data_IF_879292655615
#
_entry.id   IF_879292655615
#
_cell.length_a   1.000
_cell.length_b   1.000
_cell.length_c   1.000
_cell.angle_alpha   90.00
_cell.angle_beta   90.00
_cell.angle_gamma   90.00
#
_symmetry.space_group_name_H-M   'P 1'
#
loop_
_entity.id
_entity.type
_entity.pdbx_description
1 polymer ?
#
# COMPACT_ATOMS: atom_id res chain seq x y z
N UNK A 1 15.33 9.01 23.56
CA UNK A 1 14.68 9.60 23.14
C UNK A 1 15.00 10.88 22.20
N UNK A 2 14.30 10.68 20.98
CA UNK A 2 14.41 11.33 19.84
C UNK A 2 12.95 12.24 20.10
N UNK A 3 13.83 13.84 20.69
CA UNK A 3 12.17 14.48 20.71
C UNK A 3 11.53 14.71 19.29
N UNK A 4 10.50 14.17 19.22
CA UNK A 4 9.71 14.12 18.00
C UNK A 4 9.16 15.62 18.28
N UNK A 5 9.34 16.49 17.73
CA UNK A 5 8.72 17.68 17.34
C UNK A 5 7.71 17.81 16.65
N UNK A 6 6.18 18.16 16.80
CA UNK A 6 5.31 17.64 16.30
C UNK A 6 5.43 18.74 15.02
N UNK A 7 5.56 18.24 13.52
CA UNK A 7 5.90 18.87 12.65
C UNK A 7 4.29 19.61 12.48
N UNK A 8 4.93 21.04 12.57
CA UNK A 8 4.69 22.32 12.98
C UNK A 8 3.81 22.58 11.34
N UNK A 9 3.88 22.22 10.65
CA UNK A 9 2.54 21.97 9.31
C UNK A 9 3.50 20.91 8.56
N UNK A 10 2.97 19.78 7.95
CA UNK A 10 3.51 18.99 7.04
C UNK A 10 2.49 19.10 6.32
N UNK A 11 3.53 19.46 5.29
CA UNK A 11 3.49 19.73 3.24
C UNK A 11 2.20 19.53 2.87
N UNK A 12 1.18 19.63 1.59
CA UNK A 12 0.64 19.26 0.70
C UNK A 12 1.50 17.78 0.77
N UNK A 13 2.57 17.76 0.17
CA UNK A 13 3.27 16.78 -0.36
C UNK A 13 4.08 15.71 0.36
N UNK A 14 4.30 16.31 2.14
CA UNK A 14 4.04 15.45 3.07
C UNK A 14 2.82 14.38 2.96
N UNK A 15 1.92 14.61 3.15
CA UNK A 15 0.94 14.39 3.21
C UNK A 15 0.58 13.19 1.92
N UNK A 16 0.67 13.78 0.86
CA UNK A 16 0.43 12.98 -0.79
C UNK A 16 1.60 11.53 -0.19
N UNK A 17 2.78 11.78 0.30
CA UNK A 17 4.04 11.07 0.36
C UNK A 17 3.43 9.91 1.43
N UNK A 18 2.76 10.03 2.06
CA UNK A 18 2.17 9.21 3.60
C UNK A 18 1.31 8.71 3.33
N UNK A 19 0.13 9.00 2.71
CA UNK A 19 -0.68 8.18 2.19
C UNK A 19 -0.46 6.97 0.91
N UNK A 20 0.57 7.77 0.31
CA UNK A 20 1.08 6.48 -0.49
C UNK A 20 1.72 5.61 0.11
N UNK A 21 2.50 6.37 0.93
CA UNK A 21 3.40 5.06 1.79
C UNK A 21 2.26 4.18 2.92
N UNK A 22 1.36 4.68 2.96
CA UNK A 22 0.15 3.62 3.99
C UNK A 22 -0.49 3.03 2.47
N UNK A 23 -1.17 3.62 1.89
CA UNK A 23 -1.37 2.25 0.58
C UNK A 23 -0.49 1.50 0.13
N UNK A 24 0.78 1.29 0.38
CA UNK A 24 1.98 0.58 -0.31
C UNK A 24 2.31 -0.41 0.65
N UNK A 25 2.31 0.02 2.22
CA UNK A 25 2.49 -0.96 3.01
C UNK A 25 1.74 -1.91 3.59
N UNK A 26 0.89 -2.16 3.05
CA UNK A 26 0.35 -3.50 3.28
C UNK A 26 -0.92 -3.33 4.24
N UNK A 27 -1.22 -2.18 5.21
CA UNK A 27 -1.97 -1.51 5.96
C UNK A 27 -3.75 -1.74 5.52
N UNK A 28 -3.65 -2.05 4.36
CA UNK A 28 -5.19 -2.59 3.77
C UNK A 28 -5.43 -3.54 4.13
N UNK A 29 -4.62 -4.52 4.43
CA UNK A 29 -4.96 -5.86 4.52
C UNK A 29 -5.22 -6.16 5.96
N UNK A 30 -4.41 -5.43 6.92
CA UNK A 30 -4.98 -5.06 8.52
C UNK A 30 -6.42 -5.00 8.66
N UNK A 31 -6.49 -5.89 10.47
CA UNK A 31 -7.82 -5.52 10.41
C UNK A 31 -7.78 -5.69 11.38
N UNK A 32 -8.88 -4.57 12.09
CA UNK A 32 -9.88 -4.25 11.26
C UNK A 32 -9.88 -3.08 10.39
N UNK A 33 -10.87 -3.18 9.37
CA UNK A 33 -10.57 -2.26 8.26
C UNK A 33 -11.04 -0.86 8.87
N UNK A 34 -11.09 -0.33 9.75
CA UNK A 34 -11.49 1.05 10.37
C UNK A 34 -9.50 1.47 10.82
N UNK A 35 -9.15 0.35 11.18
CA UNK A 35 -7.36 1.02 10.92
C UNK A 35 -6.75 1.60 9.91
N UNK A 36 -6.98 1.03 8.71
CA UNK A 36 -6.73 1.89 7.80
C UNK A 36 -7.25 3.08 7.52
N UNK A 37 -8.62 3.22 7.54
CA UNK A 37 -9.32 4.37 7.85
C UNK A 37 -8.77 5.61 8.44
N UNK A 38 -8.64 5.28 9.34
CA UNK A 38 -8.06 6.08 10.95
C UNK A 38 -6.41 6.76 10.41
N UNK A 39 -5.63 5.88 9.54
CA UNK A 39 -4.61 6.18 9.03
C UNK A 39 -5.03 6.82 8.12
N UNK A 40 -5.88 6.99 7.14
CA UNK A 40 -6.02 7.77 5.94
C UNK A 40 -6.71 9.57 6.72
N UNK A 41 -7.85 9.07 7.80
CA UNK A 41 -8.06 10.33 7.86
C UNK A 41 -7.08 11.14 8.46
N UNK A 42 -6.04 10.65 9.36
CA UNK A 42 -4.85 11.02 10.44
C UNK A 42 -3.96 12.14 9.21
N UNK A 43 -4.09 11.02 7.74
CA UNK A 43 -3.21 11.63 6.95
C UNK A 43 -3.51 13.11 6.22
N UNK A 44 -4.74 12.67 6.06
CA UNK A 44 -5.91 13.99 5.16
C UNK A 44 -5.90 15.64 6.46
N UNK A 45 -5.71 15.53 7.62
CA UNK A 45 -5.42 16.42 8.57
C UNK A 45 -4.31 17.32 8.34
N UNK A 46 -3.76 18.68 7.97
CA UNK A 46 -3.00 19.65 7.75
C UNK A 46 -2.77 19.88 8.92
N UNK A 47 -3.26 19.58 9.74
CA UNK A 47 -2.89 20.51 11.28
C UNK A 47 -2.99 19.24 12.50
N UNK A 48 -3.02 17.87 11.87
CA UNK A 48 -3.00 17.16 13.09
C UNK A 48 -4.87 16.81 13.58
N UNK A 49 -4.73 15.91 13.44
CA UNK A 49 -6.80 15.22 13.18
C UNK A 49 -6.95 15.68 14.74
N UNK A 50 -8.26 15.97 14.98
CA UNK A 50 -9.11 16.02 16.69
C UNK A 50 -9.27 14.47 15.79
N UNK A 51 -9.63 13.92 17.21
CA UNK A 51 -10.77 12.95 17.36
C UNK A 51 -12.28 13.12 17.06
N UNK A 52 -12.48 14.00 16.85
CA UNK A 52 -13.35 14.97 16.03
C UNK A 52 -13.36 14.50 14.12
N UNK A 53 -12.35 15.03 13.52
CA UNK A 53 -11.92 15.20 12.32
C UNK A 53 -11.52 13.39 11.78
N UNK A 54 -11.62 12.90 13.01
CA UNK A 54 -11.80 10.88 12.62
C UNK A 54 -12.51 10.56 12.03
N UNK A 55 -13.63 11.09 12.69
CA UNK A 55 -15.13 10.57 12.56
C UNK A 55 -15.96 10.46 10.85
N UNK A 56 -15.05 11.59 10.41
CA UNK A 56 -15.42 11.51 8.94
C UNK A 56 -15.07 10.48 8.04
N UNK A 57 -13.72 9.80 8.29
CA UNK A 57 -12.92 8.66 7.74
C UNK A 57 -13.50 7.20 8.15
N UNK A 58 -14.52 7.31 9.25
CA UNK A 58 -15.37 6.26 10.31
C UNK A 58 -16.89 6.24 9.51
N UNK A 59 -17.33 7.14 8.52
CA UNK A 59 -18.58 6.69 8.55
C UNK A 59 -18.47 6.05 7.26
N UNK A 60 -19.91 5.14 7.83
CA UNK A 60 -20.09 4.05 6.76
C UNK A 60 -21.64 3.53 7.05
N UNK A 61 -22.28 2.44 6.58
CA UNK A 61 -23.61 2.29 6.77
C UNK A 61 -24.21 1.89 8.01
N UNK A 62 -22.91 1.10 8.93
CA UNK A 62 -23.27 0.67 10.42
C UNK A 62 -22.83 1.63 10.91
N UNK A 63 -22.17 2.58 10.99
CA UNK A 63 -21.52 3.92 11.98
C UNK A 63 -21.94 4.81 11.06
N UNK A 64 -23.20 5.29 10.51
CA UNK A 64 -23.56 6.55 10.11
C UNK A 64 -22.86 8.05 10.16
N UNK A 65 -22.68 7.59 12.11
CA UNK A 65 -21.53 9.44 12.18
C UNK A 65 -20.66 9.36 12.78
N UNK A 66 -19.46 8.22 12.07
CA UNK A 66 -18.84 7.97 12.49
C UNK A 66 -18.36 7.73 13.99
N UNK A 67 -19.42 7.44 14.84
CA UNK A 67 -18.54 7.53 15.96
C UNK A 67 -17.67 6.31 16.71
N UNK A 68 -16.37 7.12 17.43
CA UNK A 68 -15.21 6.30 17.88
C UNK A 68 -15.86 5.39 18.74
N UNK A 69 -16.90 5.23 19.44
CA UNK A 69 -17.26 3.49 20.28
C UNK A 69 -18.00 3.22 19.90
N UNK A 70 -18.58 3.13 18.16
CA UNK A 70 -19.37 2.79 17.52
C UNK A 70 -18.22 1.12 17.46
N UNK A 71 -18.84 -0.26 17.48
CA UNK A 71 -17.74 -1.44 16.86
C UNK A 71 -16.98 -1.42 15.63
N UNK A 72 -15.90 -1.63 15.92
CA UNK A 72 -14.70 -1.47 15.25
C UNK A 72 -14.72 -2.88 14.02
N UNK A 73 -15.97 -3.47 13.73
CA UNK A 73 -15.63 -4.99 13.53
C UNK A 73 -17.37 -4.70 12.85
N UNK A 74 -17.24 -4.95 11.07
CA UNK A 74 -18.70 -5.35 10.27
C UNK A 74 -19.37 -5.76 11.28
N UNK A 75 -20.40 -5.68 10.95
CA UNK A 75 -21.57 -6.26 10.79
C UNK A 75 -21.77 -7.85 10.42
N UNK A 76 -21.85 -9.00 11.45
CA UNK A 76 -21.92 -10.31 10.47
C UNK A 76 -23.14 -10.14 9.15
N UNK A 77 -24.19 -9.82 9.27
CA UNK A 77 -25.10 -9.28 8.28
C UNK A 77 -25.37 -8.73 7.19
N UNK A 78 -23.39 -7.93 7.20
CA UNK A 78 -23.31 -7.09 5.92
C UNK A 78 -22.33 -7.63 5.41
N UNK A 79 -22.16 -9.23 5.72
CA UNK A 79 -20.61 -10.42 5.00
C UNK A 79 -21.25 -10.67 3.84
N UNK A 80 -20.73 -10.90 3.47
CA UNK A 80 -20.88 -12.36 2.54
C UNK A 80 -20.60 -13.50 3.69
N UNK A 81 -20.77 -14.61 3.15
CA UNK A 81 -20.78 -16.00 3.65
C UNK A 81 -19.17 -16.41 4.14
N UNK A 82 -17.89 -16.11 3.12
CA UNK A 82 -17.32 -16.62 3.24
C UNK A 82 -15.79 -15.68 4.37
N UNK A 83 -16.62 -14.61 4.39
CA UNK A 83 -16.09 -13.11 4.92
C UNK A 83 -16.85 -13.54 5.97
N UNK A 84 -18.11 -13.82 6.96
CA UNK A 84 -18.19 -14.45 7.91
C UNK A 84 -17.77 -15.68 8.49
N UNK A 85 -17.28 -16.58 7.96
CA UNK A 85 -16.92 -17.89 8.00
C UNK A 85 -14.92 -17.37 8.26
N UNK A 86 -14.48 -16.30 7.83
CA UNK A 86 -13.15 -16.10 8.67
C UNK A 86 -13.26 -15.05 9.25
N UNK A 87 -14.15 -14.30 9.88
CA UNK A 87 -14.41 -13.09 10.82
C UNK A 87 -14.32 -13.52 11.99
N UNK A 88 -14.07 -14.65 12.66
CA UNK A 88 -13.28 -15.09 14.01
C UNK A 88 -12.24 -15.17 14.04
N UNK A 89 -11.72 -15.80 12.82
CA UNK A 89 -9.73 -15.62 13.16
C UNK A 89 -9.26 -14.52 12.84
N UNK A 90 -9.81 -13.43 11.72
CA UNK A 90 -9.55 -11.72 11.99
C UNK A 90 -9.47 -11.68 13.44
N UNK A 91 -10.38 -11.56 13.80
CA UNK A 91 -10.80 -10.87 15.21
C UNK A 91 -9.36 -11.87 16.32
N UNK A 92 -9.72 -12.77 16.20
CA UNK A 92 -8.15 -13.43 16.93
C UNK A 92 -7.04 -12.60 16.69
N UNK A 93 -6.56 -12.61 15.30
CA UNK A 93 -5.54 -12.12 14.37
C UNK A 93 -5.37 -11.06 15.08
N UNK A 94 -6.44 -9.90 15.02
CA UNK A 94 -6.28 -8.79 15.52
C UNK A 94 -6.31 -8.33 16.98
N UNK A 95 -6.65 -9.31 17.88
CA UNK A 95 -6.45 -9.40 19.08
C UNK A 95 -4.60 -9.83 19.57
N UNK A 96 -4.13 -10.54 19.31
CA UNK A 96 -3.01 -10.67 19.41
C UNK A 96 -2.01 -9.43 19.40
N UNK A 97 -2.27 -8.36 17.92
CA UNK A 97 -2.30 -6.99 18.21
C UNK A 97 -2.11 -6.26 19.47
N UNK A 98 -3.28 -6.39 19.46
CA UNK A 98 -3.56 -5.81 20.44
C UNK A 98 -2.87 -6.02 22.23
N UNK A 99 -2.77 -7.19 22.32
CA UNK A 99 -1.93 -8.38 23.34
C UNK A 99 -0.30 -7.92 23.18
N UNK A 100 0.02 -8.01 22.31
CA UNK A 100 1.34 -7.27 21.90
C UNK A 100 1.74 -5.76 22.73
N UNK A 101 0.60 -4.78 22.38
CA UNK A 101 0.76 -3.65 23.01
C UNK A 101 -0.03 -3.32 24.29
N UNK A 102 -0.21 -4.72 25.10
CA UNK A 102 -0.50 -4.68 26.31
C UNK A 102 -2.17 -4.05 26.55
N UNK A 103 -2.94 -4.44 25.07
CA UNK A 103 -4.54 -3.73 24.56
C UNK A 103 -5.30 -4.91 25.07
N UNK A 104 -6.51 -4.52 25.31
CA UNK A 104 -7.43 -5.39 25.54
C UNK A 104 -7.88 -5.70 23.98
N UNK A 105 -8.50 -6.69 23.72
CA UNK A 105 -9.17 -7.07 22.36
C UNK A 105 -9.74 -5.83 21.70
N UNK A 106 -9.67 -5.28 20.23
CA UNK A 106 -10.41 -4.87 20.18
C UNK A 106 -11.92 -4.78 19.73
N UNK A 107 -13.05 -3.89 20.31
CA UNK A 107 -14.57 -3.60 20.60
C UNK A 107 -14.75 -2.32 19.58
N UNK A 108 -13.88 -1.28 19.39
CA UNK A 108 -14.21 -0.26 19.39
C UNK A 108 -13.33 0.59 18.46
N UNK A 109 -13.66 1.59 17.61
CA UNK A 109 -12.80 2.50 16.87
C UNK A 109 -12.09 2.51 17.36
N UNK A 110 -12.68 3.58 18.66
CA UNK A 110 -11.29 3.96 19.76
C UNK A 110 -10.31 3.00 19.98
N UNK A 111 -10.85 1.70 20.73
CA UNK A 111 -9.86 0.63 20.33
C UNK A 111 -8.72 0.90 19.82
N UNK A 112 -8.62 0.91 18.53
CA UNK A 112 -8.33 0.58 17.33
C UNK A 112 -7.15 2.24 17.27
N UNK A 113 -7.74 3.07 17.51
CA UNK A 113 -7.25 4.20 17.59
C UNK A 113 -5.67 4.90 18.88
N UNK A 114 -6.39 3.93 20.31
CA UNK A 114 -5.84 3.20 20.74
C UNK A 114 -4.48 2.30 20.97
N UNK A 115 -4.42 1.66 19.79
CA UNK A 115 -4.05 0.47 19.51
C UNK A 115 -2.52 1.15 18.49
N UNK A 116 -3.18 2.04 17.96
CA UNK A 116 -2.31 3.28 16.73
C UNK A 116 -1.37 3.73 17.55
N UNK A 117 -1.93 4.37 18.35
CA UNK A 117 -0.90 5.19 19.38
C UNK A 117 -0.31 4.44 20.27
N UNK A 118 -0.53 3.33 20.82
CA UNK A 118 0.38 2.07 21.87
C UNK A 118 1.56 1.50 20.81
N UNK A 119 1.17 1.19 19.56
CA UNK A 119 2.15 0.83 18.46
C UNK A 119 3.28 2.33 18.18
N UNK A 120 2.77 3.44 18.04
CA UNK A 120 3.27 4.61 18.08
C UNK A 120 3.62 4.69 16.43
N UNK A 121 2.00 3.99 15.92
CA UNK A 121 2.33 4.59 14.52
C UNK A 121 1.83 6.25 14.03
N UNK A 122 0.93 6.32 15.09
CA UNK A 122 0.32 7.83 15.20
C UNK A 122 0.69 8.15 16.69
N UNK A 123 1.15 9.50 17.14
CA UNK A 123 1.33 10.28 18.05
C UNK A 123 -0.19 11.65 18.16
N UNK A 124 -0.02 11.79 19.59
CA UNK A 124 -1.30 12.70 20.62
C UNK A 124 -0.24 13.50 20.88
N UNK A 125 -0.30 15.10 20.26
CA UNK A 125 0.31 15.83 20.77
C UNK A 125 -0.90 17.21 21.13
N UNK A 126 -1.14 18.13 21.83
CA UNK A 126 -1.29 19.19 22.31
C UNK A 126 -0.97 20.50 21.29
N UNK A 127 -1.68 21.02 20.08
CA UNK A 127 -1.40 21.69 19.55
C UNK A 127 -1.41 23.07 20.25
N UNK A 128 -0.67 24.12 19.82
CA UNK A 128 -0.62 26.05 20.15
C UNK A 128 -1.51 26.44 21.60
N UNK A 129 -3.00 25.96 21.71
CA UNK A 129 -4.34 26.43 21.99
C UNK A 129 -4.23 24.91 23.23
N UNK A 130 -3.45 23.96 23.50
CA UNK A 130 -3.74 22.72 24.40
C UNK A 130 -4.62 22.24 24.32
N UNK A 131 -5.25 21.97 22.56
CA UNK A 131 -5.80 21.01 22.07
C UNK A 131 -5.71 19.74 21.75
N UNK A 132 -5.38 18.44 22.31
CA UNK A 132 -4.68 17.30 21.47
C UNK A 132 -5.49 16.69 20.41
N UNK A 133 -4.24 17.08 19.39
CA UNK A 133 -4.27 16.34 18.02
C UNK A 133 -3.46 15.71 17.86
N UNK A 134 -3.70 14.54 16.57
CA UNK A 134 -2.57 13.19 16.34
C UNK A 134 -2.22 13.24 15.06
N UNK A 135 -1.06 13.25 15.10
CA UNK A 135 -0.08 13.12 13.91
C UNK A 135 0.42 11.79 13.65
N UNK A 136 0.73 11.74 12.15
CA UNK A 136 1.06 10.56 11.94
C UNK A 136 2.74 10.36 12.12
N UNK A 137 3.04 8.85 12.51
CA UNK A 137 4.47 9.23 12.45
C UNK A 137 5.12 9.12 10.94
N UNK A 138 6.12 9.90 10.62
CA UNK A 138 6.85 10.39 9.25
C UNK A 138 8.33 9.61 9.28
N UNK A 139 8.89 8.70 9.18
CA UNK A 139 8.33 7.77 7.75
C UNK A 139 7.02 6.66 8.31
N UNK A 140 5.73 6.49 7.60
CA UNK A 140 4.93 5.25 8.48
C UNK A 140 5.14 4.49 8.47
N UNK A 141 5.60 3.41 9.68
CA UNK A 141 5.64 2.58 9.64
C UNK A 141 5.14 1.55 8.85
N UNK A 142 5.67 0.50 8.67
CA UNK A 142 4.65 -0.67 8.16
C UNK A 142 4.73 -1.65 9.40
N UNK A 143 3.11 -2.43 8.62
CA UNK A 143 2.72 -3.26 9.42
C UNK A 143 3.92 -4.16 10.37
N UNK A 144 4.61 -4.67 9.76
CA UNK A 144 5.64 -5.84 10.35
C UNK A 144 6.31 -4.93 11.26
N UNK A 145 6.81 -3.67 11.11
CA UNK A 145 7.47 -2.93 12.37
C UNK A 145 6.94 -2.60 13.41
N UNK A 146 5.71 -2.70 13.51
CA UNK A 146 4.91 -2.27 14.69
C UNK A 146 3.94 -3.45 15.21
N UNK A 147 3.59 -4.60 14.64
CA UNK A 147 2.79 -5.84 15.09
C UNK A 147 3.55 -7.40 15.14
N UNK A 148 3.35 -8.12 15.87
CA UNK A 148 3.76 -9.45 15.58
C UNK A 148 3.18 -10.83 14.53
N UNK A 149 3.56 -10.13 13.53
CA UNK A 149 3.45 -11.19 12.49
C UNK A 149 3.77 -12.30 12.57
N UNK A 150 2.75 -13.50 12.15
CA UNK A 150 3.38 -15.01 11.81
C UNK A 150 4.45 -14.56 10.51
N UNK A 151 5.13 -15.71 10.48
CA UNK A 151 5.87 -15.92 8.98
C UNK A 151 5.02 -15.76 7.76
N UNK A 152 3.83 -16.53 7.53
CA UNK A 152 3.36 -16.53 6.58
C UNK A 152 3.14 -14.73 5.99
N UNK A 153 2.04 -14.09 7.00
CA UNK A 153 1.51 -12.60 6.92
C UNK A 153 2.92 -11.83 6.59
N UNK A 154 4.18 -11.79 7.59
CA UNK A 154 5.52 -11.36 7.28
C UNK A 154 6.02 -11.58 5.65
N UNK A 155 5.63 -12.72 5.13
CA UNK A 155 6.04 -12.56 3.87
C UNK A 155 5.01 -12.36 2.93
N UNK A 156 3.74 -11.93 2.82
CA UNK A 156 2.59 -11.52 2.40
C UNK A 156 3.27 -10.02 2.23
N UNK A 157 3.42 -9.27 3.52
CA UNK A 157 3.79 -8.15 3.76
C UNK A 157 4.90 -7.46 3.05
N UNK A 158 6.19 -8.47 3.15
CA UNK A 158 7.47 -8.14 2.42
C UNK A 158 7.06 -8.15 0.78
N UNK A 159 6.24 -9.17 0.38
CA UNK A 159 6.15 -8.92 -0.86
C UNK A 159 4.93 -7.85 -1.78
N UNK A 160 4.40 -7.62 -1.15
CA UNK A 160 3.50 -6.24 -0.94
C UNK A 160 4.80 -4.95 -1.13
N UNK A 161 5.42 -4.82 -0.13
CA UNK A 161 6.21 -3.58 -0.38
C UNK A 161 7.50 -3.86 -1.23
N UNK A 162 7.77 -5.01 -1.93
CA UNK A 162 8.22 -5.21 -3.16
C UNK A 162 7.64 -4.67 -4.01
N UNK A 163 6.13 -4.89 -4.27
CA UNK A 163 5.65 -5.06 -5.49
C UNK A 163 5.33 -3.32 -5.76
N UNK A 164 5.18 -2.82 -4.58
CA UNK A 164 5.03 -1.55 -4.23
C UNK A 164 6.32 -0.58 -4.93
N UNK A 165 7.41 -1.07 -4.46
CA UNK A 165 8.60 -0.54 -4.40
C UNK A 165 9.16 -0.25 -5.97
N UNK A 166 9.09 -1.40 -6.83
CA UNK A 166 9.01 -1.49 -8.27
C UNK A 166 8.05 -1.95 -9.22
N UNK A 167 6.88 -1.69 -9.13
CA UNK A 167 5.88 -1.49 -9.38
C UNK A 167 6.05 -0.25 -10.40
N UNK A 168 6.38 0.75 -10.32
CA UNK A 168 6.65 2.02 -11.29
C UNK A 168 8.08 1.62 -12.27
N UNK A 169 9.33 1.47 -10.65
CA UNK A 169 10.23 0.68 -11.94
C UNK A 169 10.26 -0.23 -13.05
N UNK A 170 8.93 -0.99 -12.86
CA UNK A 170 8.63 -2.27 -13.52
C UNK A 170 8.33 -1.77 -14.61
N UNK A 171 7.06 -1.06 -15.03
CA UNK A 171 6.19 -0.27 -15.56
C UNK A 171 7.68 0.44 -17.12
N UNK A 172 8.44 1.44 -16.30
CA UNK A 172 9.77 2.05 -17.35
C UNK A 172 10.42 0.73 -18.14
N UNK A 173 10.60 -0.59 -17.18
CA UNK A 173 11.01 -1.60 -18.31
C UNK A 173 10.57 -2.10 -19.37
N UNK A 174 8.62 -1.81 -19.03
CA UNK A 174 7.59 -2.23 -19.91
C UNK A 174 7.66 -1.34 -20.96
N UNK A 175 8.25 0.14 -20.94
CA UNK A 175 8.11 1.17 -21.53
C UNK A 175 9.04 1.13 -23.00
N UNK A 176 10.10 0.00 -22.51
CA UNK A 176 11.59 -0.21 -23.32
C UNK A 176 10.87 -1.31 -24.65
N UNK A 177 9.54 -2.20 -24.12
CA UNK A 177 9.04 -2.83 -25.26
C UNK A 177 8.17 -2.36 -26.27
N UNK A 178 7.43 -1.07 -25.77
CA UNK A 178 6.87 -0.28 -26.77
C UNK A 178 6.98 1.01 -26.80
N UNK A 179 8.52 1.30 -27.13
CA UNK A 179 8.90 2.33 -28.19
C UNK A 179 8.03 3.11 -29.23
N UNK A 180 7.58 4.01 -28.87
CA UNK A 180 6.60 4.67 -29.75
C UNK A 180 5.46 4.17 -30.12
N UNK A 181 5.06 3.26 -29.76
CA UNK A 181 3.55 2.53 -30.00
C UNK A 181 4.36 1.35 -30.79
N UNK A 182 5.21 0.90 -31.34
CA UNK A 182 5.72 -0.81 -31.54
C UNK A 182 6.24 -1.47 -30.33
N UNK A 183 5.64 -2.31 -30.63
CA UNK A 183 5.33 -3.40 -29.18
C UNK A 183 6.94 -4.65 -29.77
N UNK A 184 7.63 -4.83 -29.21
CA UNK A 184 8.60 -5.21 -29.03
C UNK A 184 8.46 -6.55 -28.54
N UNK A 185 8.90 -7.84 -29.00
CA UNK A 185 8.88 -9.19 -28.40
C UNK A 185 10.01 -9.13 -27.29
N UNK A 186 11.75 -8.60 -27.68
CA UNK A 186 12.75 -9.07 -27.09
C UNK A 186 13.21 -7.55 -26.62
N UNK A 187 13.80 -7.27 -25.72
CA UNK A 187 14.65 -6.41 -25.92
C UNK A 187 16.35 -7.32 -25.27
N UNK A 188 17.49 -6.46 -25.33
CA UNK A 188 18.61 -6.95 -25.36
C UNK A 188 19.56 -5.86 -24.08
N UNK A 189 19.84 -5.97 -23.41
CA UNK A 189 20.07 -5.33 -21.47
C UNK A 189 21.12 -6.16 -20.96
N UNK A 190 21.31 -4.79 -20.54
CA UNK A 190 21.99 -5.14 -18.68
C UNK A 190 21.22 -4.46 -17.84
N UNK A 191 21.48 -4.98 -16.30
CA UNK A 191 21.35 -4.66 -14.81
C UNK A 191 21.78 -3.09 -14.98
N UNK A 192 23.10 -2.55 -15.11
CA UNK A 192 23.69 -1.56 -15.11
C UNK A 192 22.75 -0.23 -16.14
N UNK A 193 21.95 -0.97 -17.21
CA UNK A 193 21.30 -0.31 -18.41
C UNK A 193 20.07 0.08 -17.42
N UNK A 194 19.54 -0.90 -17.41
CA UNK A 194 17.78 -0.62 -16.73
C UNK A 194 18.27 0.18 -15.23
N UNK A 195 19.01 -0.21 -14.92
CA UNK A 195 19.01 0.80 -13.42
C UNK A 195 19.46 2.15 -13.83
N UNK A 196 19.98 2.36 -14.59
CA UNK A 196 20.03 4.22 -15.27
C UNK A 196 18.84 4.74 -15.64
N UNK A 197 17.95 3.95 -16.58
CA UNK A 197 16.21 3.88 -16.68
C UNK A 197 15.08 4.00 -15.71
N UNK A 198 15.80 2.88 -14.77
CA UNK A 198 14.67 3.25 -13.91
C UNK A 198 15.23 4.71 -12.91
N UNK A 199 16.42 4.87 -12.65
CA UNK A 199 16.42 6.05 -11.76
C UNK A 199 17.41 5.14 -10.60
N UNK A 200 17.64 4.04 -10.39
CA UNK A 200 17.96 3.43 -9.16
C UNK A 200 19.32 2.75 -9.68
N UNK A 201 19.41 1.58 -8.85
CA UNK A 201 20.61 0.74 -8.77
C UNK A 201 20.39 -0.77 -9.70
N UNK A 202 21.32 -1.00 -9.69
CA UNK A 202 21.55 -2.55 -10.29
C UNK A 202 20.76 -3.71 -9.38
N UNK A 203 20.19 -3.63 -8.12
CA UNK A 203 19.26 -4.55 -6.75
C UNK A 203 18.17 -3.80 -7.63
N UNK A 204 17.83 -2.39 -7.57
CA UNK A 204 16.83 -2.01 -7.96
C UNK A 204 16.05 -3.21 -9.24
N UNK A 205 17.04 -2.64 -10.07
CA UNK A 205 16.73 -3.21 -11.82
C UNK A 205 16.47 -4.70 -11.35
N UNK A 206 17.07 -5.34 -10.71
CA UNK A 206 16.86 -6.68 -9.83
C UNK A 206 15.72 -7.06 -9.96
N UNK A 207 15.28 -6.34 -8.72
CA UNK A 207 13.54 -6.82 -8.46
C UNK A 207 12.88 -6.41 -9.63
N UNK A 208 13.10 -5.15 -9.83
CA UNK A 208 12.16 -4.98 -11.14
C UNK A 208 11.63 -5.76 -11.87
N UNK A 209 12.44 -6.71 -12.79
CA UNK A 209 12.64 -7.59 -13.33
C UNK A 209 11.94 -8.61 -12.87
N UNK A 210 12.59 -8.89 -11.53
CA UNK A 210 11.83 -10.17 -11.11
C UNK A 210 10.52 -10.20 -10.96
N UNK A 211 9.99 -9.12 -10.48
CA UNK A 211 8.08 -8.27 -10.49
C UNK A 211 7.62 -8.91 -12.17
N UNK A 212 8.28 -9.07 -12.85
CA UNK A 212 8.46 -8.91 -14.25
C UNK A 212 8.10 -10.16 -14.71
N UNK A 213 9.05 -10.99 -14.13
CA UNK A 213 8.63 -12.61 -14.54
C UNK A 213 7.65 -13.34 -13.75
N UNK A 214 7.76 -13.12 -12.67
CA UNK A 214 6.69 -13.40 -11.63
C UNK A 214 5.37 -13.32 -12.17
N UNK A 215 5.02 -12.50 -12.82
CA UNK A 215 3.48 -12.33 -13.48
C UNK A 215 3.38 -13.57 -14.10
N UNK A 216 4.98 -13.96 -14.92
CA UNK A 216 4.55 -14.95 -15.90
C UNK A 216 4.48 -14.25 -17.66
N UNK A 217 4.56 -13.24 -17.70
CA UNK A 217 4.04 -12.58 -18.79
C UNK A 217 5.40 -12.19 -19.58
N UNK A 218 6.72 -11.80 -19.07
CA UNK A 218 7.72 -11.87 -18.99
C UNK A 218 8.85 -12.90 -18.69
N UNK A 219 10.00 -13.09 -19.73
CA UNK A 219 10.84 -14.18 -19.60
C UNK A 219 12.28 -13.29 -19.53
N UNK A 220 13.48 -14.38 -19.46
CA UNK A 220 15.04 -13.59 -18.80
C UNK A 220 15.35 -14.60 -19.35
N UNK A 221 16.74 -14.68 -20.31
CA UNK A 221 17.76 -15.67 -20.94
C UNK A 221 18.44 -16.13 -19.88
N UNK A 222 18.53 -15.62 -18.66
CA UNK A 222 19.80 -15.55 -17.81
C UNK A 222 18.55 -15.53 -16.70
N UNK A 223 19.11 -16.87 -15.32
CA UNK A 223 18.97 -15.62 -13.74
C UNK A 223 19.23 -14.77 -13.59
N UNK A 224 18.59 -13.45 -13.47
CA UNK A 224 18.54 -12.18 -13.01
C UNK A 224 19.21 -12.09 -11.52
N UNK A 225 18.39 -13.10 -10.91
CA UNK A 225 19.01 -13.22 -9.03
C UNK A 225 20.16 -13.43 -9.18
N UNK A 226 21.40 -14.02 -9.71
CA UNK A 226 22.53 -14.19 -9.85
C UNK A 226 23.66 -13.37 -11.00
N UNK A 227 23.31 -12.76 -11.98
CA UNK A 227 23.84 -12.32 -12.93
C UNK A 227 24.86 -10.63 -11.90
N UNK A 228 25.78 -10.68 -12.79
CA UNK A 228 26.59 -9.63 -12.50
C UNK A 228 26.00 -8.52 -13.66
N UNK A 229 26.12 -7.26 -13.11
CA UNK A 229 25.33 -6.53 -12.81
C UNK A 229 25.50 -5.73 -14.68
N UNK A 230 26.75 -6.10 -15.13
CA UNK A 230 27.41 -5.58 -16.36
C UNK A 230 26.42 -6.74 -17.26
N UNK A 231 26.76 -7.77 -17.40
CA UNK A 231 26.29 -8.77 -17.90
C UNK A 231 25.25 -8.68 -18.71
N UNK A 232 25.43 -8.66 -20.08
CA UNK A 232 24.14 -8.63 -20.89
C UNK A 232 23.65 -9.71 -21.16
N UNK A 233 21.92 -9.79 -21.36
CA UNK A 233 21.03 -10.55 -21.55
C UNK A 233 20.02 -10.03 -21.91
N UNK A 234 18.96 -10.96 -22.48
CA UNK A 234 17.75 -10.94 -23.18
C UNK A 234 16.10 -10.69 -22.24
N UNK A 235 15.37 -9.62 -22.31
CA UNK A 235 14.63 -9.99 -21.69
C UNK A 235 13.11 -10.44 -22.75
N UNK A 236 12.38 -11.00 -22.78
CA UNK A 236 11.25 -11.19 -23.97
C UNK A 236 9.51 -11.06 -22.78
N UNK A 237 8.69 -10.77 -24.15
CA UNK A 237 7.57 -10.19 -23.30
C UNK A 237 6.69 -11.40 -24.34
N UNK A 238 5.67 -12.15 -23.73
CA UNK A 238 4.24 -12.42 -23.76
C UNK A 238 3.46 -11.52 -24.25
N UNK A 239 3.55 -10.95 -25.47
CA UNK A 239 2.03 -10.00 -25.32
C UNK A 239 0.53 -10.83 -25.22
N UNK A 240 0.79 -11.85 -26.00
CA UNK A 240 -0.90 -12.50 -25.43
C UNK A 240 -0.84 -12.81 -24.00
N UNK A 241 0.23 -13.14 -23.11
CA UNK A 241 -0.16 -13.37 -21.96
C UNK A 241 -0.13 -12.24 -21.28
N UNK A 242 0.21 -11.24 -21.47
CA UNK A 242 0.71 -9.61 -21.25
C UNK A 242 -0.85 -9.16 -20.89
N UNK A 243 -1.40 -8.85 -22.45
CA UNK A 243 -2.77 -8.36 -22.06
C UNK A 243 -4.00 -9.45 -21.75
N UNK A 244 -3.95 -10.48 -22.16
CA UNK A 244 -4.79 -11.39 -20.90
C UNK A 244 -4.79 -11.20 -19.81
N UNK A 245 -3.64 -11.20 -19.23
CA UNK A 245 -3.27 -11.06 -17.30
C UNK A 245 -3.43 -9.40 -16.70
N UNK A 246 -2.87 -8.93 -17.64
CA UNK A 246 -2.90 -7.24 -17.24
C UNK A 246 -3.70 -6.00 -18.54
N UNK A 247 -4.35 -6.49 -19.48
CA UNK A 247 -5.46 -5.49 -19.31
C UNK A 247 -6.67 -5.83 -19.03
N UNK A 248 -7.19 -7.33 -18.58
CA UNK A 248 -8.03 -8.00 -17.78
C UNK A 248 -8.83 -7.18 -16.89
N UNK A 249 -7.32 -6.17 -16.17
CA UNK A 249 -7.45 -5.63 -14.66
C UNK A 249 -8.22 -4.15 -14.90
N UNK A 250 -8.03 -3.84 -16.19
CA UNK A 250 -8.35 -2.18 -16.03
C UNK A 250 -9.50 -2.13 -17.06
N UNK A 251 -10.15 -2.78 -17.95
CA UNK A 251 -11.21 -2.81 -18.99
C UNK A 251 -12.94 -3.50 -18.37
N UNK A 252 -13.33 -3.42 -17.74
CA UNK A 252 -14.75 -4.11 -17.49
C UNK A 252 -15.59 -2.43 -16.74
N UNK A 253 -16.05 -1.62 -17.63
CA UNK A 253 -17.47 -1.16 -17.35
C UNK A 253 -18.60 -1.88 -17.45
N UNK A 254 -19.58 -2.32 -16.52
CA UNK A 254 -20.38 -3.43 -16.73
C UNK A 254 -21.33 -3.36 -18.42
N UNK A 255 -20.75 -2.12 -19.12
CA UNK A 255 -21.67 -2.27 -20.80
C UNK A 255 -20.69 -2.73 -21.75
N UNK A 256 -19.47 -3.53 -21.41
CA UNK A 256 -18.54 -3.94 -22.82
C UNK A 256 -17.85 -3.47 -23.64
N UNK A 257 -18.09 -1.98 -23.23
CA UNK A 257 -17.18 -0.58 -24.11
C UNK A 257 -16.24 -0.07 -23.53
N UNK A 258 -15.30 -0.65 -24.49
CA UNK A 258 -13.67 0.52 -24.20
C UNK A 258 -13.92 2.07 -24.36
N UNK A 259 -13.85 2.81 -23.02
CA UNK A 259 -13.89 4.17 -23.21
C UNK A 259 -12.27 4.86 -22.95
N UNK A 260 -11.59 4.79 -23.95
CA UNK A 260 -10.40 5.58 -24.33
C UNK A 260 -10.30 7.14 -24.37
N UNK A 261 -11.06 7.70 -23.33
CA UNK A 261 -10.89 8.96 -24.18
C UNK A 261 -8.69 9.55 -23.96
N UNK A 262 -8.38 9.54 -24.82
CA UNK A 262 -7.52 10.36 -25.48
C UNK A 262 -7.38 11.75 -25.41
N UNK A 263 -6.60 12.05 -24.84
CA UNK A 263 -6.26 13.72 -24.91
C UNK A 263 -6.35 13.91 -26.58
N UNK A 264 -7.49 14.35 -27.17
CA UNK A 264 -7.26 14.89 -28.70
C UNK A 264 -7.19 16.37 -28.87
N UNK A 265 -5.83 16.63 -29.09
CA UNK A 265 -5.20 17.89 -29.33
C UNK A 265 -5.54 18.96 -29.01
N UNK A 266 -4.10 19.50 -28.44
CA UNK A 266 -3.88 21.10 -28.15
C UNK A 266 -3.00 21.52 -29.32
N UNK A 267 -3.36 22.31 -29.83
CA UNK A 267 -3.05 23.10 -31.39
C UNK A 267 -3.70 24.28 -30.16
#
# INVERSE_FOLDING_TARGET
>A
MVALTPPASWTEQDREHYLQQVMRSGWSRMRPYSLLFLLLGVGIAENGATREDLKLGLRNSGNPQGDLEAPCWEDPDDLDEDEQARQPELIETAALYAAHHGRPPLRTHADVLDLLLAAGVVYELPDASGTPRIFPKVPAPVPADVFPLDEEEAAVQRQLLIDSAYEGPSYRIIELFEPDGLRREEIVTSLDRLARLIGGDAQDAREAIRLLTEAGDFTTTLDVSNVPSHKVFRIQCDWDQFDQQRISIRGMAEDGKLAVTLPSDLE
#
